data_IF_282008350605
#
_entry.id   IF_282008350605
#
_cell.length_a   1.000
_cell.length_b   1.000
_cell.length_c   1.000
_cell.angle_alpha   90.00
_cell.angle_beta   90.00
_cell.angle_gamma   90.00
#
_symmetry.space_group_name_H-M   'P 1'
#
loop_
_entity.id
_entity.type
_entity.pdbx_description
1 polymer ?
#
# COMPACT_ATOMS: atom_id res chain seq x y z
N UNK A 1 -0.07 17.39 -11.62
CA UNK A 1 -1.05 16.14 -12.00
C UNK A 1 0.14 15.51 -12.87
N UNK A 2 0.56 14.29 -12.39
CA UNK A 2 1.53 13.47 -13.54
C UNK A 2 0.71 12.87 -13.99
N UNK A 3 1.00 12.57 -15.49
CA UNK A 3 0.99 12.11 -16.91
C UNK A 3 2.26 12.15 -16.83
N UNK A 4 3.05 10.81 -17.46
CA UNK A 4 3.83 10.48 -18.46
C UNK A 4 3.36 9.31 -19.18
N UNK A 5 3.05 9.30 -20.35
CA UNK A 5 3.21 8.12 -21.27
C UNK A 5 4.78 7.63 -21.43
N UNK A 6 4.41 6.49 -20.49
CA UNK A 6 5.42 5.33 -20.46
C UNK A 6 5.92 5.12 -22.08
N UNK A 7 7.02 4.97 -22.72
CA UNK A 7 7.27 4.24 -23.90
C UNK A 7 6.93 2.99 -23.53
N UNK A 8 6.63 2.89 -25.22
CA UNK A 8 5.60 1.26 -25.21
C UNK A 8 4.77 0.77 -24.55
N UNK A 9 3.52 1.74 -24.70
CA UNK A 9 2.56 1.64 -24.19
C UNK A 9 2.24 1.07 -22.89
N UNK A 10 3.62 1.63 -21.68
CA UNK A 10 2.73 1.28 -20.33
C UNK A 10 2.74 2.65 -19.56
N UNK A 11 1.93 2.53 -18.94
CA UNK A 11 1.57 3.77 -18.48
C UNK A 11 1.46 3.50 -16.60
N UNK A 12 1.90 5.01 -16.11
CA UNK A 12 2.35 5.39 -14.69
C UNK A 12 0.64 5.47 -14.24
N UNK A 13 0.03 5.59 -13.47
CA UNK A 13 -1.02 6.03 -12.81
C UNK A 13 -1.27 7.33 -11.57
N UNK A 14 -1.93 7.87 -11.57
CA UNK A 14 -2.06 8.53 -9.87
C UNK A 14 -2.47 7.74 -8.75
N UNK A 15 -1.94 7.13 -7.86
CA UNK A 15 -2.12 6.15 -6.74
C UNK A 15 -2.30 7.24 -5.59
N UNK A 16 -3.73 6.67 -5.10
CA UNK A 16 -3.88 7.07 -3.77
C UNK A 16 -3.07 6.19 -2.67
N UNK A 17 -2.35 6.94 -1.81
CA UNK A 17 -2.18 6.13 -0.41
C UNK A 17 -3.02 5.43 0.38
N UNK A 18 -3.79 6.54 0.56
CA UNK A 18 -5.12 6.79 1.47
C UNK A 18 -6.23 6.82 0.15
N UNK A 19 -7.20 5.99 -0.12
CA UNK A 19 -8.42 6.33 -0.75
C UNK A 19 -9.59 7.19 -0.20
N UNK A 20 -10.29 7.56 -0.62
CA UNK A 20 -11.46 8.24 -0.18
C UNK A 20 -12.30 7.75 0.84
N UNK A 21 -12.68 5.88 0.12
CA UNK A 21 -13.21 5.57 0.97
C UNK A 21 -12.62 4.77 2.49
N UNK A 22 -11.38 4.71 2.60
CA UNK A 22 -10.77 5.20 3.81
C UNK A 22 -10.97 6.00 5.01
N UNK A 23 -11.09 6.88 4.28
CA UNK A 23 -11.13 8.41 5.52
C UNK A 23 -13.10 8.41 5.63
N UNK A 24 -13.77 7.21 5.47
CA UNK A 24 -14.90 7.61 5.42
C UNK A 24 -16.33 8.55 5.10
N UNK A 25 -15.73 8.63 3.36
CA UNK A 25 -16.05 9.69 2.68
C UNK A 25 -17.32 9.15 1.93
N UNK A 26 -18.83 10.07 1.49
CA UNK A 26 -19.91 8.78 1.71
C UNK A 26 -21.23 8.84 2.92
N UNK A 27 -20.49 9.42 4.03
CA UNK A 27 -21.33 9.49 5.39
C UNK A 27 -21.53 11.15 5.01
N UNK A 28 -23.15 11.16 4.78
CA UNK A 28 -23.85 12.79 5.03
C UNK A 28 -23.73 13.38 6.13
N UNK A 29 -23.19 13.32 7.20
CA UNK A 29 -22.47 14.02 8.18
C UNK A 29 -20.66 14.15 8.31
N UNK A 30 -20.36 13.88 7.01
CA UNK A 30 -18.67 13.81 7.18
C UNK A 30 -18.50 14.60 6.19
N UNK A 31 -17.80 16.18 6.00
CA UNK A 31 -18.23 16.66 5.29
C UNK A 31 -16.77 16.67 4.48
N UNK A 32 -17.20 16.87 3.01
CA UNK A 32 -16.49 17.13 2.26
C UNK A 32 -14.91 17.28 1.87
N UNK A 33 -14.09 17.88 3.34
CA UNK A 33 -13.24 18.46 3.41
C UNK A 33 -11.95 17.05 3.87
N UNK A 34 -12.77 16.21 4.39
CA UNK A 34 -12.01 14.71 4.62
C UNK A 34 -11.41 13.96 3.45
N UNK A 35 -12.05 14.08 2.61
CA UNK A 35 -12.14 13.62 1.34
C UNK A 35 -10.79 14.44 0.39
N UNK A 36 -11.16 15.75 0.38
CA UNK A 36 -10.39 16.62 -0.48
C UNK A 36 -8.81 16.56 -0.09
N UNK A 37 -9.16 16.00 1.08
CA UNK A 37 -7.52 15.60 1.75
C UNK A 37 -6.49 14.68 1.08
N UNK A 38 -7.59 13.50 0.26
CA UNK A 38 -7.24 12.23 0.22
C UNK A 38 -6.61 12.77 -1.28
N UNK A 39 -7.11 13.87 -2.32
CA UNK A 39 -6.25 14.03 -3.38
C UNK A 39 -5.56 15.30 -3.23
N UNK A 40 -4.44 15.35 -2.13
CA UNK A 40 -3.14 16.02 -1.74
C UNK A 40 -2.10 15.60 -2.68
N UNK A 41 -1.16 16.38 -2.87
CA UNK A 41 -0.41 15.79 -3.37
C UNK A 41 0.64 14.63 -2.62
N UNK A 42 0.45 15.04 -1.47
CA UNK A 42 1.55 14.05 -0.26
C UNK A 42 0.70 12.50 -0.10
N UNK A 43 -0.40 12.57 -0.98
CA UNK A 43 -1.54 11.23 -0.52
C UNK A 43 -1.27 10.58 -2.34
N UNK A 44 -0.51 10.96 -3.24
CA UNK A 44 -0.48 10.68 -4.60
C UNK A 44 1.16 10.31 -4.37
N UNK A 45 1.09 8.90 -4.84
CA UNK A 45 2.27 8.48 -5.69
C UNK A 45 1.77 7.88 -7.05
N UNK A 46 3.00 8.23 -8.17
CA UNK A 46 3.65 7.09 -9.04
C UNK A 46 3.25 5.53 -8.96
N UNK A 47 2.22 5.02 -9.46
CA UNK A 47 2.23 4.05 -9.26
C UNK A 47 2.02 3.38 -10.84
N UNK A 48 2.76 2.10 -11.57
CA UNK A 48 2.38 1.55 -12.20
C UNK A 48 0.64 0.92 -12.40
N UNK A 49 0.04 1.43 -13.87
CA UNK A 49 -1.56 0.51 -13.88
C UNK A 49 -0.99 -0.89 -14.58
N UNK A 50 -1.18 -1.39 -13.64
CA UNK A 50 -1.47 -3.10 -14.17
C UNK A 50 -2.73 -3.17 -14.74
N UNK A 51 -2.54 -3.27 -16.64
CA UNK A 51 -3.46 -3.09 -17.18
C UNK A 51 -4.53 -3.85 -17.39
N UNK A 52 -6.19 -3.23 -17.47
CA UNK A 52 -6.99 -3.82 -18.18
C UNK A 52 -8.15 -4.25 -16.87
N UNK A 53 -7.89 -4.23 -15.71
CA UNK A 53 -8.95 -4.26 -15.08
C UNK A 53 -8.25 -4.35 -13.48
N UNK A 54 -7.91 -3.13 -13.26
CA UNK A 54 -7.88 -1.99 -11.70
C UNK A 54 -8.90 -2.98 -10.94
N UNK A 55 -9.89 -3.87 -10.71
CA UNK A 55 -10.53 -4.05 -9.84
C UNK A 55 -9.45 -5.45 -9.27
N UNK A 56 -8.66 -5.84 -9.83
CA UNK A 56 -8.12 -6.89 -9.04
C UNK A 56 -6.85 -7.00 -8.57
N UNK A 57 -5.87 -6.14 -8.92
CA UNK A 57 -4.72 -5.53 -8.43
C UNK A 57 -4.92 -6.17 -6.43
N UNK A 58 -4.22 -6.57 -6.17
CA UNK A 58 -3.52 -7.06 -4.74
C UNK A 58 -3.74 -5.56 -3.55
N UNK A 59 -3.56 -4.38 -4.24
CA UNK A 59 -3.44 -3.37 -3.72
C UNK A 59 -5.03 -2.77 -3.27
N UNK A 60 -5.83 -3.15 -4.48
CA UNK A 60 -7.17 -2.61 -4.44
C UNK A 60 -8.23 -3.77 -3.40
N UNK A 61 -7.49 -4.68 -3.78
CA UNK A 61 -8.28 -5.80 -2.91
C UNK A 61 -8.20 -5.50 -1.24
N UNK A 62 -6.89 -5.16 -0.72
CA UNK A 62 -6.76 -4.45 0.62
C UNK A 62 -7.52 -3.03 0.80
N UNK A 63 -7.26 -2.16 -0.11
CA UNK A 63 -8.35 -1.06 -0.40
C UNK A 63 -9.86 -1.52 -0.10
N UNK A 64 -10.07 -2.56 -0.36
CA UNK A 64 -11.54 -3.10 -0.41
C UNK A 64 -11.78 -3.58 0.46
N UNK A 65 -11.23 -4.58 1.29
CA UNK A 65 -11.61 -5.25 2.22
C UNK A 65 -11.01 -4.44 3.95
N UNK A 66 -10.47 -3.47 3.72
CA UNK A 66 -10.40 -2.91 5.44
C UNK A 66 -11.06 -2.16 5.48
N UNK A 67 -11.83 -0.97 4.90
CA UNK A 67 -12.86 -0.41 5.01
C UNK A 67 -14.51 -1.02 5.30
N UNK A 68 -14.66 -2.11 4.69
CA UNK A 68 -16.07 -3.11 4.62
C UNK A 68 -15.83 -4.00 5.68
N UNK A 69 -14.80 -4.54 6.10
CA UNK A 69 -14.40 -5.94 6.95
C UNK A 69 -13.74 -5.73 8.17
N UNK A 70 -12.70 -4.95 7.96
CA UNK A 70 -11.87 -4.43 9.37
C UNK A 70 -12.31 -3.49 10.09
N UNK A 71 -13.15 -2.75 9.92
CA UNK A 71 -13.69 -1.59 10.44
C UNK A 71 -14.07 -2.29 11.70
N UNK A 72 -14.22 -1.76 12.93
CA UNK A 72 -14.61 -2.13 14.26
C UNK A 72 -14.74 -0.79 15.13
N UNK A 73 -15.59 -0.90 15.98
CA UNK A 73 -15.84 0.04 17.43
C UNK A 73 -14.54 0.69 18.03
N UNK A 74 -13.52 -0.10 17.87
CA UNK A 74 -12.03 0.16 18.38
C UNK A 74 -11.81 0.79 17.22
N UNK A 75 -10.39 1.60 17.36
CA UNK A 75 -9.44 2.75 16.37
C UNK A 75 -8.76 1.31 15.65
N UNK A 76 -9.45 1.69 14.17
CA UNK A 76 -8.47 1.08 13.38
C UNK A 76 -7.22 1.98 12.76
N UNK A 77 -5.89 1.28 12.95
CA UNK A 77 -4.66 2.34 12.78
C UNK A 77 -4.26 1.66 11.29
N UNK A 78 -4.05 2.87 10.77
CA UNK A 78 -3.55 2.27 9.18
C UNK A 78 -2.35 3.62 8.86
N UNK A 79 -1.15 3.06 8.74
CA UNK A 79 0.29 3.13 8.28
C UNK A 79 0.19 3.01 6.18
N UNK A 80 0.49 4.20 5.65
CA UNK A 80 0.48 3.77 4.14
C UNK A 80 1.62 4.26 3.92
N UNK A 81 2.77 4.09 3.22
CA UNK A 81 3.67 4.47 2.45
C UNK A 81 4.33 4.55 1.40
N UNK A 82 5.55 5.07 0.72
CA UNK A 82 6.11 4.46 -0.76
C UNK A 82 7.87 4.05 -0.15
N UNK A 83 8.50 3.37 -0.73
CA UNK A 83 9.64 2.94 -0.42
C UNK A 83 10.37 3.44 -1.29
N UNK A 84 11.43 3.83 -1.60
CA UNK A 84 12.41 5.24 -2.63
C UNK A 84 13.64 3.89 -2.69
N UNK A 85 14.15 2.78 -2.78
CA UNK A 85 15.15 2.43 -2.72
C UNK A 85 16.42 2.63 -4.22
N UNK A 86 17.54 2.34 -4.48
CA UNK A 86 18.58 2.86 -4.91
C UNK A 86 18.45 2.46 -6.51
N UNK A 87 17.32 1.86 -6.69
CA UNK A 87 16.50 1.75 -8.30
C UNK A 87 15.54 2.32 -8.45
N UNK A 88 15.36 3.43 -7.75
CA UNK A 88 14.10 4.05 -7.85
C UNK A 88 14.57 5.26 -9.30
N UNK A 89 13.42 4.85 -10.39
CA UNK A 89 12.71 5.26 -11.64
C UNK A 89 12.57 7.11 -11.50
N UNK A 90 13.33 7.71 -12.19
CA UNK A 90 12.57 9.11 -12.51
C UNK A 90 12.23 9.04 -14.16
N UNK A 91 10.36 9.48 -13.46
CA UNK A 91 9.84 9.67 -14.73
C UNK A 91 10.45 11.06 -15.27
N UNK A 92 10.73 11.21 -16.33
CA UNK A 92 10.64 11.99 -17.25
C UNK A 92 9.69 12.78 -17.80
N UNK A 93 9.78 14.32 -17.68
CA UNK A 93 8.83 14.97 -18.34
C UNK A 93 7.50 14.67 -17.81
N UNK A 94 7.23 14.55 -16.06
CA UNK A 94 5.95 14.19 -15.95
C UNK A 94 5.44 15.60 -15.70
N UNK A 95 4.36 15.76 -17.17
CA UNK A 95 4.32 17.25 -17.40
C UNK A 95 2.73 17.70 -16.52
N UNK A 96 3.03 18.79 -16.20
CA UNK A 96 1.47 19.50 -15.83
C UNK A 96 0.45 19.80 -17.02
N UNK A 97 -0.78 19.11 -16.62
CA UNK A 97 -1.73 19.11 -17.05
C UNK A 97 -1.95 20.31 -18.16
N UNK A 98 -1.44 21.21 -17.99
CA UNK A 98 -2.24 22.57 -18.75
C UNK A 98 -1.35 22.81 -19.71
N UNK A 99 -0.11 21.87 -20.49
CA UNK A 99 0.76 22.07 -21.39
C UNK A 99 1.33 23.53 -21.60
N UNK A 100 0.75 24.32 -20.98
CA UNK A 100 0.90 25.62 -20.99
C UNK A 100 2.54 26.20 -20.54
N UNK A 101 2.92 25.38 -19.48
CA UNK A 101 4.66 25.53 -19.13
C UNK A 101 5.89 24.71 -19.27
N UNK A 102 6.49 25.19 -20.19
CA UNK A 102 7.86 24.38 -20.32
C UNK A 102 8.47 23.74 -19.67
N UNK A 103 8.01 23.41 -18.18
CA UNK A 103 9.00 22.92 -17.30
C UNK A 103 8.69 21.74 -17.27
N UNK A 104 9.16 20.82 -17.66
CA UNK A 104 9.20 19.28 -17.21
C UNK A 104 9.67 19.26 -16.01
N UNK A 105 9.47 18.78 -15.12
CA UNK A 105 9.45 18.42 -14.23
C UNK A 105 9.53 16.52 -13.74
N UNK A 106 10.57 16.08 -13.54
CA UNK A 106 11.08 14.80 -12.72
C UNK A 106 10.62 14.13 -11.76
N UNK A 107 9.95 13.06 -11.91
CA UNK A 107 9.43 12.72 -10.57
C UNK A 107 9.89 11.14 -10.08
N UNK A 108 10.22 10.83 -9.04
CA UNK A 108 10.75 9.85 -8.57
C UNK A 108 9.39 8.48 -8.74
N UNK A 109 9.79 7.66 -8.61
CA UNK A 109 9.06 6.71 -8.90
C UNK A 109 8.85 5.65 -7.92
N UNK A 110 8.32 5.37 -6.87
CA UNK A 110 8.79 4.59 -5.68
C UNK A 110 8.78 3.19 -5.97
N UNK A 111 9.83 2.29 -5.58
CA UNK A 111 10.40 0.92 -6.12
C UNK A 111 9.33 0.19 -5.31
N UNK A 112 8.76 0.86 -4.32
CA UNK A 112 7.70 -0.34 -3.46
C UNK A 112 6.29 0.40 -2.86
N UNK A 113 5.45 0.36 -2.63
CA UNK A 113 4.60 0.38 -1.70
C UNK A 113 4.01 -0.28 -0.54
N UNK A 114 3.92 0.18 0.83
CA UNK A 114 3.43 -0.38 1.69
C UNK A 114 2.17 0.05 2.74
N UNK A 115 1.27 -1.35 3.01
CA UNK A 115 0.23 -0.77 3.69
C UNK A 115 0.54 -1.65 4.88
N UNK A 116 0.35 -0.89 6.30
CA UNK A 116 0.37 -1.65 7.92
C UNK A 116 -1.13 -1.02 8.24
N UNK A 117 -1.47 -2.22 9.07
CA UNK A 117 -2.71 -2.16 9.68
C UNK A 117 -2.42 -2.59 11.26
N UNK A 118 -3.51 -2.10 12.27
CA UNK A 118 -2.61 -2.75 13.28
C UNK A 118 -4.83 -2.25 14.08
N UNK A 119 -4.88 -3.09 14.84
CA UNK A 119 -6.11 -3.06 15.68
C UNK A 119 -6.30 -3.63 16.93
N UNK A 120 -7.40 -3.82 17.72
CA UNK A 120 -7.72 -4.62 18.94
C UNK A 120 -7.96 -6.06 17.85
N UNK A 121 -7.91 -7.25 18.88
CA UNK A 121 -8.72 -8.58 17.84
C UNK A 121 -9.98 -8.52 17.74
N UNK A 122 -10.31 -8.06 19.21
CA UNK A 122 -12.02 -8.00 19.74
C UNK A 122 -12.50 -6.81 18.58
N UNK A 123 -12.17 -5.89 18.68
CA UNK A 123 -12.38 -4.83 17.46
C UNK A 123 -13.88 -3.80 18.97
N UNK A 124 -14.44 -4.09 19.60
CA UNK A 124 -14.87 -3.89 20.59
C UNK A 124 -14.56 -4.09 22.08
N UNK A 125 -13.27 -3.39 22.35
CA UNK A 125 -12.82 -3.47 24.17
C UNK A 125 -13.14 -2.32 24.67
N UNK A 126 -12.96 -1.11 24.03
CA UNK A 126 -12.89 0.33 24.50
C UNK A 126 -11.76 0.58 24.98
N UNK A 127 -10.77 0.02 24.63
CA UNK A 127 -9.19 0.31 25.57
C UNK A 127 -8.83 1.54 23.71
N UNK A 128 -7.88 1.86 24.60
CA UNK A 128 -7.11 2.41 23.79
C UNK A 128 -5.62 1.27 23.64
N UNK A 129 -5.29 1.47 22.10
CA UNK A 129 -3.77 0.59 21.76
C UNK A 129 -2.84 0.13 22.80
N UNK A 130 -2.35 1.27 23.59
CA UNK A 130 -1.22 2.00 24.69
C UNK A 130 -1.69 0.35 26.01
N UNK A 131 -2.86 0.94 26.25
CA UNK A 131 -3.47 -0.46 27.49
C UNK A 131 -3.84 -1.66 27.06
N UNK A 132 -3.43 -1.79 26.02
CA UNK A 132 -3.79 -3.39 25.28
C UNK A 132 -2.69 -4.40 25.55
N UNK A 133 -2.41 -6.03 25.91
CA UNK A 133 -1.63 -6.91 26.12
C UNK A 133 -1.15 -7.42 24.59
N UNK A 134 -0.13 -7.38 23.85
CA UNK A 134 0.18 -8.10 22.83
C UNK A 134 -0.89 -9.05 21.96
N UNK A 135 -1.27 -9.89 23.15
CA UNK A 135 -2.52 -11.09 22.74
C UNK A 135 -4.18 -10.15 22.15
N UNK A 136 -4.09 -9.01 22.87
CA UNK A 136 -5.66 -8.38 22.34
C UNK A 136 -5.31 -7.59 21.01
N UNK A 137 -4.15 -7.78 20.87
CA UNK A 137 -3.79 -6.92 19.51
C UNK A 137 -3.45 -8.02 18.52
N UNK A 138 -3.73 -7.53 16.68
CA UNK A 138 -3.63 -7.59 15.80
C UNK A 138 -2.70 -7.10 14.73
N UNK A 139 -1.53 -7.18 14.38
CA UNK A 139 -1.12 -6.13 13.30
C UNK A 139 -0.60 -6.89 11.80
N UNK A 140 -0.55 -6.37 10.76
CA UNK A 140 -0.17 -6.93 9.58
C UNK A 140 0.67 -6.25 8.38
N UNK A 141 1.57 -6.25 7.69
CA UNK A 141 1.69 -4.88 6.79
C UNK A 141 1.57 -6.06 5.61
N UNK A 142 1.82 -5.21 4.95
CA UNK A 142 1.39 -5.50 2.78
C UNK A 142 2.74 -4.69 2.71
N UNK A 143 3.49 -5.40 1.29
CA UNK A 143 4.65 -5.04 0.59
C UNK A 143 4.46 -5.61 -0.68
N UNK A 144 4.04 -4.40 -1.49
CA UNK A 144 3.95 -4.25 -3.06
C UNK A 144 4.97 -3.89 -3.89
N UNK A 145 6.50 -4.33 -4.43
CA UNK A 145 6.98 -4.08 -5.13
C UNK A 145 6.22 -3.56 -6.65
N UNK A 146 6.40 -2.30 -6.49
CA UNK A 146 6.23 -1.92 -8.41
C UNK A 146 7.22 -2.35 -9.22
N UNK A 147 6.44 -3.11 -10.14
CA UNK A 147 7.91 -3.61 -11.24
C UNK A 147 6.83 -2.89 -12.78
N UNK A 148 7.63 -2.61 -13.67
CA UNK A 148 7.71 -2.58 -14.86
C UNK A 148 7.46 -3.75 -15.54
N UNK A 149 7.60 -4.97 -15.43
CA UNK A 149 7.59 -6.07 -16.44
C UNK A 149 6.39 -6.45 -17.86
N UNK A 150 5.64 -5.82 -17.76
CA UNK A 150 4.62 -5.74 -18.34
C UNK A 150 3.75 -7.53 -18.01
N UNK A 151 3.81 -7.65 -16.61
CA UNK A 151 2.99 -9.16 -16.19
C UNK A 151 1.52 -8.65 -16.11
N UNK A 152 0.88 -9.60 -16.48
CA UNK A 152 -0.72 -9.75 -16.13
C UNK A 152 -0.83 -10.14 -14.83
N UNK A 153 -1.85 -9.91 -14.48
CA UNK A 153 -2.00 -10.09 -13.47
C UNK A 153 -2.38 -11.52 -12.75
N UNK A 154 -2.84 -12.20 -13.69
CA UNK A 154 -2.79 -13.35 -13.54
C UNK A 154 -1.42 -14.64 -13.65
N UNK A 155 -0.34 -13.52 -13.48
CA UNK A 155 0.82 -14.08 -13.30
C UNK A 155 1.45 -13.33 -12.30
N UNK A 156 0.91 -12.70 -11.45
CA UNK A 156 1.25 -12.28 -10.10
C UNK A 156 1.43 -13.63 -8.94
N UNK A 157 2.29 -13.55 -7.98
CA UNK A 157 2.71 -14.00 -7.17
C UNK A 157 0.85 -14.33 -6.24
N UNK A 158 0.36 -15.06 -5.63
CA UNK A 158 -0.53 -15.15 -4.70
C UNK A 158 -0.30 -13.69 -3.57
N UNK A 159 -1.65 -12.58 -3.17
CA UNK A 159 -2.02 -11.76 -2.51
C UNK A 159 -0.81 -12.12 -1.05
N UNK A 160 -0.87 -13.57 -0.53
CA UNK A 160 0.07 -14.23 0.86
C UNK A 160 1.51 -13.94 0.68
N UNK A 161 2.15 -13.66 -0.53
CA UNK A 161 3.26 -13.43 -0.26
C UNK A 161 3.81 -12.33 -0.53
N UNK A 162 2.77 -11.47 -0.19
CA UNK A 162 3.15 -10.04 -0.13
C UNK A 162 2.82 -9.56 1.58
N UNK A 163 2.34 -10.20 2.48
CA UNK A 163 2.39 -9.96 3.59
C UNK A 163 3.46 -10.25 4.10
N UNK A 164 3.68 -9.19 5.29
CA UNK A 164 4.64 -9.33 6.37
C UNK A 164 4.23 -8.86 7.80
N UNK A 165 5.32 -8.94 8.55
CA UNK A 165 4.57 -8.59 9.68
C UNK A 165 5.40 -6.51 9.88
N UNK A 166 4.75 -5.74 10.70
CA UNK A 166 5.46 -4.73 10.71
C UNK A 166 6.58 -4.66 11.16
N UNK A 167 7.35 -5.28 11.74
CA UNK A 167 8.59 -5.31 12.20
C UNK A 167 9.69 -5.52 11.22
N UNK A 168 9.07 -6.71 9.87
CA UNK A 168 10.14 -6.91 9.04
C UNK A 168 9.76 -5.51 8.12
N UNK A 169 8.77 -5.12 7.47
CA UNK A 169 8.87 -3.82 6.64
C UNK A 169 9.11 -2.49 7.51
N UNK A 170 9.31 -2.69 8.74
CA UNK A 170 10.53 -1.31 9.76
C UNK A 170 12.00 -1.78 9.29
N UNK A 171 11.85 -3.31 9.36
CA UNK A 171 13.34 -3.42 8.62
C UNK A 171 13.78 -3.75 7.14
N UNK A 172 12.70 -3.86 6.43
CA UNK A 172 12.83 -3.32 5.12
C UNK A 172 12.95 -1.74 4.48
N UNK A 173 12.38 -0.98 5.02
CA UNK A 173 12.43 0.63 4.92
C UNK A 173 13.69 0.85 6.02
N UNK A 174 15.09 0.24 6.41
CA UNK A 174 16.26 1.01 7.03
C UNK A 174 16.17 0.70 8.52
N UNK A 175 14.95 0.47 9.32
CA UNK A 175 15.27 0.26 10.76
C UNK A 175 14.34 1.15 10.87
N UNK A 176 14.73 2.75 10.53
CA UNK A 176 14.76 4.22 10.82
C UNK A 176 13.13 4.48 11.51
N UNK A 177 12.31 3.88 11.12
CA UNK A 177 10.56 3.93 11.62
C UNK A 177 10.02 3.12 12.88
N UNK A 178 9.52 3.55 13.79
CA UNK A 178 8.85 2.50 14.66
C UNK A 178 7.48 2.72 14.23
N UNK A 179 6.82 1.92 13.27
CA UNK A 179 5.29 2.43 13.18
C UNK A 179 4.59 1.83 14.46
N UNK A 180 3.73 2.54 15.02
CA UNK A 180 2.66 2.55 16.14
C UNK A 180 3.33 2.15 17.37
N UNK A 181 3.82 3.13 17.37
CA UNK A 181 4.89 3.20 18.57
C UNK A 181 4.26 3.08 20.14
N UNK A 182 3.04 3.10 20.08
CA UNK A 182 2.53 3.01 21.65
C UNK A 182 2.22 1.86 21.52
N UNK A 183 1.87 0.65 20.36
CA UNK A 183 1.33 -0.51 20.26
C UNK A 183 2.32 -1.37 21.58
N UNK A 184 2.42 -2.54 21.82
CA UNK A 184 2.66 -3.91 22.32
C UNK A 184 3.76 -4.38 21.10
N UNK A 185 4.93 -4.27 21.84
CA UNK A 185 6.13 -4.17 20.62
C UNK A 185 5.87 -5.85 20.25
N UNK A 186 5.73 -6.87 20.42
CA UNK A 186 5.22 -8.27 20.49
C UNK A 186 4.37 -8.56 19.32
N UNK A 187 3.17 -7.46 19.37
CA UNK A 187 2.14 -7.82 18.55
C UNK A 187 2.61 -7.49 16.89
N UNK A 188 3.88 -6.71 16.82
CA UNK A 188 4.29 -6.02 15.35
C UNK A 188 5.10 -7.18 14.78
N UNK A 189 5.75 -8.08 15.56
CA UNK A 189 6.50 -8.92 15.30
C UNK A 189 5.91 -10.06 14.44
N UNK A 190 5.13 -10.29 14.62
CA UNK A 190 4.26 -11.50 13.74
C UNK A 190 2.71 -11.08 13.34
N UNK A 191 2.40 -12.13 12.82
CA UNK A 191 0.76 -12.02 12.24
C UNK A 191 0.26 -13.27 11.69
N UNK A 192 -1.00 -13.10 11.74
CA UNK A 192 -2.25 -14.53 11.24
C UNK A 192 -3.12 -13.70 10.36
N UNK A 193 -2.90 -14.49 9.40
CA UNK A 193 -3.72 -14.28 8.10
C UNK A 193 -5.56 -14.20 8.58
N UNK A 194 -5.69 -15.49 9.17
CA UNK A 194 -7.02 -15.56 9.93
C UNK A 194 -7.46 -14.87 10.89
N UNK A 195 -6.85 -14.30 11.93
CA UNK A 195 -7.16 -12.72 12.40
C UNK A 195 -7.49 -12.10 11.91
N UNK A 196 -7.56 -12.49 10.53
CA UNK A 196 -7.87 -10.75 9.32
C UNK A 196 -9.52 -11.79 8.82
N UNK A 197 -10.35 -11.00 9.20
CA UNK A 197 -11.96 -11.05 8.59
C UNK A 197 -11.83 -11.07 6.87
N UNK A 198 -12.11 -12.65 6.26
CA UNK A 198 -12.07 -12.33 4.93
C UNK A 198 -10.97 -12.28 4.50
N UNK A 199 -9.69 -12.53 4.85
CA UNK A 199 -8.19 -12.26 3.89
C UNK A 199 -8.03 -13.58 3.53
N UNK A 200 -8.20 -14.35 4.60
CA UNK A 200 -7.88 -15.81 4.37
C UNK A 200 -8.53 -16.14 2.80
N UNK A 201 -9.35 -15.94 2.38
CA UNK A 201 -10.33 -16.09 1.59
C UNK A 201 -9.45 -15.15 -0.16
N UNK A 202 -8.81 -14.38 0.27
CA UNK A 202 -8.34 -13.81 -0.68
C UNK A 202 -6.93 -13.95 -0.80
N UNK A 203 -6.19 -14.07 -0.01
CA UNK A 203 -4.57 -14.09 0.30
C UNK A 203 -3.82 -15.53 -0.79
N UNK A 204 -4.81 -16.71 -1.04
CA UNK A 204 -4.27 -17.63 -1.85
C UNK A 204 -3.12 -18.15 -0.92
N UNK A 205 -2.94 -19.18 -1.41
CA UNK A 205 -1.64 -20.00 -1.36
C UNK A 205 -0.60 -19.26 -1.08
N UNK A 206 0.39 -19.18 -0.13
CA UNK A 206 1.74 -19.15 -0.38
C UNK A 206 2.65 -19.81 -1.40
N UNK A 207 3.40 -19.20 -1.97
CA UNK A 207 4.64 -20.21 -3.10
C UNK A 207 5.53 -20.25 -2.56
N UNK A 208 5.74 -19.75 -1.48
CA UNK A 208 7.30 -20.39 -0.20
C UNK A 208 8.06 -19.16 -0.61
N UNK A 209 7.71 -17.92 -1.82
CA UNK A 209 8.55 -17.22 -2.12
C UNK A 209 8.20 -15.88 -1.62
N UNK A 210 8.32 -15.06 -0.88
CA UNK A 210 8.25 -13.89 -0.35
C UNK A 210 8.86 -12.90 -1.41
N UNK A 211 7.87 -11.91 -1.82
CA UNK A 211 8.22 -10.48 -2.96
C UNK A 211 9.35 -9.54 -2.09
N UNK A 212 10.27 -9.30 -2.92
CA UNK A 212 11.62 -8.69 -2.21
C UNK A 212 11.53 -7.77 -3.47
N UNK A 213 12.00 -6.57 -3.38
CA UNK A 213 12.40 -5.87 -4.80
C UNK A 213 13.17 -6.50 -5.44
N UNK A 214 14.12 -6.40 -5.12
CA UNK A 214 15.19 -6.90 -5.53
C UNK A 214 15.10 -8.33 -6.60
N UNK A 215 14.18 -9.40 -6.45
CA UNK A 215 13.29 -10.33 -7.12
C UNK A 215 12.75 -9.30 -8.43
N UNK A 216 11.86 -8.20 -8.43
CA UNK A 216 11.08 -7.52 -9.70
C UNK A 216 12.09 -7.23 -10.15
N UNK A 217 13.17 -6.40 -9.59
CA UNK A 217 13.87 -5.37 -10.69
C UNK A 217 15.04 -6.17 -11.38
N UNK A 218 15.28 -7.24 -11.27
CA UNK A 218 16.26 -8.16 -11.27
C UNK A 218 15.81 -8.77 -13.00
N UNK A 219 14.14 -9.53 -12.60
CA UNK A 219 14.10 -9.48 -13.98
C UNK A 219 13.57 -8.66 -15.06
N UNK A 220 13.48 -7.50 -14.79
CA UNK A 220 13.59 -5.95 -15.36
C UNK A 220 14.94 -6.02 -17.02
N UNK A 221 15.74 -6.87 -17.25
CA UNK A 221 16.38 -6.53 -18.77
C UNK A 221 15.62 -5.72 -19.81
N UNK A 222 15.15 -4.58 -19.03
CA UNK A 222 14.53 -3.66 -20.10
C UNK A 222 15.77 -2.73 -20.56
N UNK A 223 16.43 -2.78 -21.64
CA UNK A 223 16.77 -1.84 -22.43
C UNK A 223 16.17 -1.32 -22.14
N UNK A 224 16.31 0.65 -21.92
CA UNK A 224 15.50 1.75 -22.73
C UNK A 224 15.96 2.41 -24.04
#
# INVERSE_FOLDING_TARGET
>A
MYWSPMPSGKTVTKGHLMRSAERGCGNKNNPIDLNIQTFYPTNIAPERYLNETSSDSHWKMIEQILPNRWRCSDTLYVVVGCYYGDNSWILQDACDWSRTSSVSKDCLMPTARYKLVLRTKNGNTGKPIWECSADEVMAIGFWFPQSFTGEKLSSLPPLADYIYSVSEIEKKIGGEFNFFPLAPAEAKKKYNINDWPGLSSIAGTPSGKRMTTEEFTSNSNVSW
#
